data_IF_913068914600
#
_entry.id   IF_913068914600
#
_cell.length_a   1.000
_cell.length_b   1.000
_cell.length_c   1.000
_cell.angle_alpha   90.00
_cell.angle_beta   90.00
_cell.angle_gamma   90.00
#
_symmetry.space_group_name_H-M   'P 1'
#
loop_
_entity.id
_entity.type
_entity.pdbx_description
1 polymer ?
#
# COMPACT_ATOMS: atom_id res chain seq x y z
N UNK A 1 6.22 -0.17 1.14
CA UNK A 1 6.16 -0.24 -0.85
C UNK A 1 5.10 -0.22 -1.73
N UNK A 2 4.60 -1.76 -1.01
CA UNK A 2 3.21 -2.17 -2.03
C UNK A 2 1.93 -0.75 -1.87
N UNK A 3 1.69 -0.74 -0.82
CA UNK A 3 0.72 -0.10 -0.46
C UNK A 3 0.23 0.82 -1.26
N UNK A 4 1.66 2.09 -0.90
CA UNK A 4 1.84 3.24 -1.69
C UNK A 4 1.72 2.76 -3.71
N UNK A 5 2.60 2.00 -4.04
CA UNK A 5 1.93 1.33 -5.15
C UNK A 5 0.49 1.08 -5.58
N UNK A 6 0.06 0.43 -4.90
CA UNK A 6 -1.35 0.41 -5.13
C UNK A 6 -2.28 1.85 -4.50
N UNK A 7 -1.83 2.29 -4.23
CA UNK A 7 -2.33 3.66 -3.73
C UNK A 7 -2.77 4.62 -4.99
N UNK A 8 -1.24 4.85 -5.99
CA UNK A 8 -1.38 5.21 -7.36
C UNK A 8 -1.64 4.47 -8.38
N UNK A 9 -1.82 3.56 -8.18
CA UNK A 9 -2.00 2.43 -9.66
C UNK A 9 -3.67 2.10 -9.50
N UNK A 10 -3.96 1.71 -8.28
CA UNK A 10 -5.39 1.29 -8.05
C UNK A 10 -7.28 2.69 -9.03
N UNK A 11 -6.83 3.78 -8.64
CA UNK A 11 -7.58 4.64 -9.24
C UNK A 11 -7.87 4.56 -10.71
N UNK A 12 -6.18 4.07 -11.78
CA UNK A 12 -6.20 3.89 -12.95
C UNK A 12 -6.76 2.32 -13.39
N UNK A 13 -6.42 1.34 -12.53
CA UNK A 13 -7.30 0.00 -12.96
C UNK A 13 -8.83 0.57 -12.64
N UNK A 14 -8.84 0.94 -11.48
CA UNK A 14 -10.56 1.32 -11.38
C UNK A 14 -11.38 1.91 -12.48
N UNK A 15 -10.56 2.63 -13.00
CA UNK A 15 -11.18 3.72 -14.18
C UNK A 15 -11.18 2.81 -15.61
N UNK A 16 -10.04 2.04 -15.44
CA UNK A 16 -10.18 1.28 -16.84
C UNK A 16 -11.43 -0.02 -16.70
N UNK A 17 -11.48 -0.35 -15.34
CA UNK A 17 -12.24 -1.61 -15.15
C UNK A 17 -13.42 -0.95 -14.15
N UNK A 18 -14.42 -0.26 -14.20
CA UNK A 18 -15.18 -0.11 -13.21
C UNK A 18 -15.87 -1.09 -12.33
N UNK A 19 -16.00 -2.46 -13.61
CA UNK A 19 -17.09 -3.30 -13.04
C UNK A 19 -16.10 -4.40 -12.14
N UNK A 20 -14.95 -4.10 -11.74
CA UNK A 20 -13.68 -4.97 -11.24
C UNK A 20 -13.63 -4.54 -9.66
N UNK A 21 -13.92 -5.85 -9.39
CA UNK A 21 -14.15 -5.98 -7.62
C UNK A 21 -12.47 -5.07 -6.83
N UNK A 22 -12.72 -4.64 -5.99
CA UNK A 22 -11.25 -4.17 -5.07
C UNK A 22 -10.29 -5.17 -4.95
N UNK A 23 -11.18 -6.75 -4.61
CA UNK A 23 -9.98 -8.15 -4.45
C UNK A 23 -9.27 -7.82 -6.24
N UNK A 24 -10.04 -8.54 -7.03
CA UNK A 24 -9.62 -8.59 -8.22
C UNK A 24 -8.24 -7.34 -9.17
N UNK A 25 -8.80 -6.06 -8.23
CA UNK A 25 -7.87 -5.06 -8.95
C UNK A 25 -6.09 -5.61 -7.87
N UNK A 26 -6.78 -5.83 -6.42
CA UNK A 26 -5.79 -6.19 -5.70
C UNK A 26 -4.65 -7.52 -6.05
N UNK A 27 -4.84 -8.49 -6.64
CA UNK A 27 -4.77 -9.31 -7.85
C UNK A 27 -3.76 -9.20 -8.79
N UNK A 28 -4.55 -8.12 -10.06
CA UNK A 28 -3.92 -7.57 -10.51
C UNK A 28 -2.50 -6.73 -10.39
N UNK A 29 -2.85 -5.79 -9.40
CA UNK A 29 -1.58 -4.82 -8.91
C UNK A 29 -0.82 -5.76 -8.48
N UNK A 30 -0.86 -6.75 -7.31
CA UNK A 30 0.31 -7.68 -7.01
C UNK A 30 0.49 -8.54 -8.10
N UNK A 31 0.08 -8.75 -8.77
CA UNK A 31 1.52 -9.24 -9.98
C UNK A 31 1.94 -8.47 -10.79
N UNK A 32 1.51 -7.42 -10.72
CA UNK A 32 2.09 -6.05 -11.69
C UNK A 32 3.49 -5.88 -10.56
N UNK A 33 2.97 -5.47 -9.77
CA UNK A 33 4.17 -5.12 -8.64
C UNK A 33 5.29 -6.23 -8.81
N UNK A 34 4.74 -7.37 -8.55
CA UNK A 34 5.90 -8.69 -8.67
C UNK A 34 6.85 -8.51 -10.42
N UNK A 35 5.72 -8.36 -11.11
CA UNK A 35 6.67 -7.82 -12.61
C UNK A 35 7.67 -6.15 -12.72
N UNK A 36 7.06 -5.82 -12.02
CA UNK A 36 7.66 -4.30 -11.85
C UNK A 36 9.26 -4.14 -12.19
N UNK A 37 9.69 -3.28 -12.27
CA UNK A 37 11.40 -3.09 -12.48
C UNK A 37 11.68 -2.63 -11.13
N UNK A 38 13.08 -3.18 -10.45
CA UNK A 38 13.74 -2.94 -9.71
C UNK A 38 13.84 -1.93 -9.04
N UNK A 39 14.17 -0.98 -10.01
CA UNK A 39 14.11 0.76 -9.41
C UNK A 39 13.19 0.73 -9.20
N UNK A 40 11.67 0.90 -9.84
CA UNK A 40 10.46 1.19 -9.43
C UNK A 40 10.24 0.92 -8.48
N UNK A 41 10.33 -0.34 -7.73
CA UNK A 41 10.03 -1.34 -6.70
C UNK A 41 10.61 -0.49 -5.38
N UNK A 42 12.44 0.22 -5.93
CA UNK A 42 13.52 0.90 -4.99
C UNK A 42 12.73 2.21 -5.09
N UNK A 43 12.40 2.75 -5.76
CA UNK A 43 11.74 4.37 -5.70
C UNK A 43 10.24 3.93 -4.33
N UNK A 44 9.64 3.09 -4.78
CA UNK A 44 8.32 2.90 -3.51
C UNK A 44 8.85 2.38 -2.21
N UNK A 45 9.86 1.52 -2.33
CA UNK A 45 10.19 1.17 -0.95
C UNK A 45 11.47 2.82 0.01
N UNK A 46 11.81 3.22 -0.94
CA UNK A 46 12.21 4.42 -0.08
C UNK A 46 11.61 5.23 0.09
N UNK A 47 10.46 5.70 -0.77
CA UNK A 47 9.32 6.61 0.05
C UNK A 47 8.77 5.87 0.73
N UNK A 48 8.57 4.87 0.86
CA UNK A 48 7.88 4.21 2.35
C UNK A 48 8.57 4.55 3.83
N UNK A 49 9.66 3.81 3.24
CA UNK A 49 10.73 4.62 4.41
C UNK A 49 10.96 5.76 4.76
N UNK A 50 10.78 7.18 4.09
CA UNK A 50 10.36 8.08 4.58
C UNK A 50 9.42 8.55 4.88
N UNK A 51 7.98 7.91 4.75
CA UNK A 51 6.87 8.15 5.09
C UNK A 51 6.93 7.15 6.43
N UNK A 52 7.74 6.45 6.74
CA UNK A 52 7.53 5.44 8.14
C UNK A 52 8.58 6.67 8.75
N UNK A 53 9.48 7.30 8.24
CA UNK A 53 10.41 8.29 9.32
C UNK A 53 9.88 9.12 9.84
N UNK A 54 9.34 9.97 9.02
CA UNK A 54 8.44 11.10 9.26
C UNK A 54 7.01 10.73 9.96
N UNK A 55 6.24 9.78 9.95
CA UNK A 55 5.61 9.38 10.54
C UNK A 55 5.43 8.90 12.08
N UNK A 56 7.11 8.54 12.55
CA UNK A 56 7.54 8.46 13.46
C UNK A 56 8.01 9.76 13.98
N UNK A 57 8.47 10.62 13.24
CA UNK A 57 9.03 12.07 13.83
C UNK A 57 7.78 12.71 14.44
N UNK A 58 6.72 12.66 13.38
CA UNK A 58 5.42 13.32 13.56
C UNK A 58 4.60 12.93 15.30
N UNK A 59 5.34 11.72 14.99
CA UNK A 59 4.17 11.06 15.79
C UNK A 59 5.06 9.69 16.96
N UNK A 60 5.91 10.39 17.83
CA UNK A 60 6.79 10.15 18.53
C UNK A 60 6.17 8.78 19.41
N UNK A 61 4.97 8.72 20.05
CA UNK A 61 4.23 7.97 21.07
C UNK A 61 3.39 7.01 20.08
N UNK A 62 3.64 6.89 18.90
CA UNK A 62 3.14 5.92 17.79
C UNK A 62 2.97 4.85 18.14
N UNK A 63 2.47 3.68 18.74
CA UNK A 63 2.74 2.22 19.15
C UNK A 63 1.58 1.61 18.13
N UNK A 64 2.17 1.03 17.25
CA UNK A 64 0.80 0.06 16.50
C UNK A 64 0.79 -1.04 17.43
N UNK A 65 -0.42 -1.08 18.01
CA UNK A 65 -1.42 -1.93 18.75
C UNK A 65 -2.19 -2.33 18.19
N UNK A 66 -2.56 -3.67 17.48
CA UNK A 66 -3.28 -4.49 16.24
C UNK A 66 -4.39 -4.95 17.79
N UNK A 67 -5.47 -4.24 17.02
CA UNK A 67 -6.48 -4.45 18.47
C UNK A 67 -6.60 -6.54 17.93
N UNK A 68 -6.88 -7.00 19.29
CA UNK A 68 -7.08 -8.50 19.32
C UNK A 68 -9.05 -8.61 18.59
N UNK A 69 -9.24 -9.98 17.54
CA UNK A 69 -9.96 -9.76 16.87
C UNK A 69 -11.55 -10.04 17.92
N UNK A 70 -11.39 -10.35 18.74
CA UNK A 70 -12.18 -10.68 20.16
C UNK A 70 -12.68 -8.97 20.89
N UNK A 71 -12.13 -8.13 20.55
CA UNK A 71 -12.96 -7.10 21.28
C UNK A 71 -13.38 -6.14 20.43
N UNK A 72 -14.70 -6.91 19.60
CA UNK A 72 -15.87 -6.28 19.39
C UNK A 72 -16.68 -5.70 20.69
N UNK A 73 -16.80 -4.51 20.73
CA UNK A 73 -17.63 -3.69 21.12
C UNK A 73 -19.11 -3.52 20.46
#
# INVERSE_FOLDING_TARGET
>A
AFILYRQHHHPRIKEAYPDFTNNEISIILGKQWKAESEEVKMQFRNMAEELKKKHAEDHPDYHYTPRKPSEKK
#
